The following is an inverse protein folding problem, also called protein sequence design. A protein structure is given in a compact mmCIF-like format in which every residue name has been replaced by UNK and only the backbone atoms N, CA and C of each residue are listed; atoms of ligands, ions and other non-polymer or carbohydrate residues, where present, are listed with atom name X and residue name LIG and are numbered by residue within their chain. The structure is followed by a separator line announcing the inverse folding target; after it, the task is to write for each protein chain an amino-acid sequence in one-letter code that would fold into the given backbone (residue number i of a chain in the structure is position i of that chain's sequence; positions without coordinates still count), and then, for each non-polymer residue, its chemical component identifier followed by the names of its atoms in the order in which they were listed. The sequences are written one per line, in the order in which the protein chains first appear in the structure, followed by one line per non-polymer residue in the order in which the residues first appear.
data_IF_530006647975
#
_entry.id   IF_530006647975
#
_cell.length_a   1.000
_cell.length_b   1.000
_cell.length_c   1.000
_cell.angle_alpha   90.00
_cell.angle_beta   90.00
_cell.angle_gamma   90.00
#
_symmetry.space_group_name_H-M   'P 1'
#
loop_
_entity.id
_entity.type
_entity.pdbx_description
1 polymer ?
#
# COMPACT_ATOMS: atom_id res chain seq x y z
N UNK A 1 5.40 -11.42 32.10
CA UNK A 1 6.59 -11.37 31.14
C UNK A 1 5.88 -9.92 30.47
N UNK A 2 6.78 -8.67 30.34
CA UNK A 2 6.12 -7.55 29.07
C UNK A 2 6.18 -8.00 28.07
N UNK A 3 4.80 -7.61 27.33
CA UNK A 3 4.86 -8.20 25.49
C UNK A 3 5.62 -7.49 24.89
N UNK A 4 6.15 -8.13 23.94
CA UNK A 4 6.01 -7.30 22.59
C UNK A 4 5.81 -7.83 21.33
N UNK A 5 4.59 -7.48 20.57
CA UNK A 5 4.46 -7.36 19.14
C UNK A 5 5.15 -7.42 18.50
N UNK A 6 5.30 -8.49 17.82
CA UNK A 6 6.34 -8.94 16.38
C UNK A 6 5.68 -8.78 15.28
N UNK A 7 5.96 -7.80 14.51
CA UNK A 7 5.61 -7.93 13.07
C UNK A 7 6.77 -8.76 11.80
N UNK A 8 6.25 -9.31 11.11
CA UNK A 8 7.48 -10.23 10.19
C UNK A 8 6.18 -10.96 9.48
N UNK A 9 6.80 -10.76 7.63
CA UNK A 9 5.96 -10.89 6.83
C UNK A 9 5.90 -12.39 6.14
N UNK A 10 7.09 -12.58 6.34
CA UNK A 10 7.34 -14.37 6.46
C UNK A 10 7.18 -15.36 7.44
N UNK A 11 6.61 -16.11 7.63
CA UNK A 11 6.49 -16.87 9.15
C UNK A 11 7.68 -17.82 9.85
N UNK A 12 8.08 -18.13 8.64
CA UNK A 12 9.42 -19.07 7.96
C UNK A 12 10.39 -18.56 8.35
N UNK A 13 11.18 -17.14 8.78
CA UNK A 13 12.31 -16.13 8.58
C UNK A 13 11.80 -15.51 10.44
N UNK A 14 11.09 -15.74 10.79
CA UNK A 14 10.80 -14.84 11.95
C UNK A 14 11.20 -15.49 13.09
N UNK A 15 11.82 -16.63 13.26
CA UNK A 15 11.83 -17.88 14.67
C UNK A 15 13.04 -17.06 15.58
N UNK A 16 14.35 -16.16 14.47
CA UNK A 16 15.12 -15.75 14.97
C UNK A 16 15.29 -14.61 15.87
N UNK A 17 14.30 -13.53 15.74
CA UNK A 17 13.64 -12.59 15.97
C UNK A 17 13.14 -12.48 17.40
N UNK A 18 11.78 -14.06 17.16
CA UNK A 18 10.67 -14.39 18.56
C UNK A 18 11.90 -14.80 19.64
N UNK A 19 13.22 -15.31 19.12
CA UNK A 19 14.25 -16.25 20.50
C UNK A 19 14.66 -15.22 20.60
N UNK A 20 15.42 -14.14 19.82
CA UNK A 20 15.85 -12.47 20.47
C UNK A 20 15.22 -11.70 21.55
N UNK A 21 14.01 -11.46 21.13
CA UNK A 21 12.73 -11.09 21.83
C UNK A 21 12.47 -11.57 23.32
N UNK A 22 12.96 -13.36 23.36
CA UNK A 22 12.95 -14.21 24.07
C UNK A 22 13.92 -13.88 25.32
N UNK A 23 14.93 -13.95 24.66
CA UNK A 23 16.44 -13.77 25.42
C UNK A 23 16.75 -12.75 25.67
N UNK A 24 16.29 -11.40 25.27
CA UNK A 24 15.87 -9.79 26.09
C UNK A 24 15.39 -9.89 27.25
N UNK A 25 14.45 -10.81 27.54
CA UNK A 25 13.72 -10.90 28.92
C UNK A 25 12.14 -10.68 28.61
N UNK A 26 11.57 -10.67 27.57
CA UNK A 26 9.91 -10.24 27.08
C UNK A 26 9.71 -11.62 26.42
N UNK A 27 7.92 -10.96 26.81
CA UNK A 27 6.71 -11.88 25.92
C UNK A 27 7.03 -11.80 24.79
N UNK A 28 7.37 -12.81 23.45
CA UNK A 28 7.08 -11.98 22.34
C UNK A 28 5.57 -13.22 21.64
N UNK A 29 5.18 -12.03 21.46
CA UNK A 29 4.03 -12.42 21.07
C UNK A 29 3.94 -12.06 18.89
N UNK A 30 3.79 -12.92 18.80
CA UNK A 30 3.94 -13.43 16.63
C UNK A 30 3.39 -14.72 16.65
N UNK A 31 2.61 -14.20 15.45
CA UNK A 31 1.48 -15.05 14.90
C UNK A 31 0.42 -13.61 14.42
N UNK A 32 -0.88 -14.92 13.86
CA UNK A 32 -1.80 -14.15 13.22
C UNK A 32 -1.92 -12.99 11.98
N UNK A 33 -2.53 -12.30 12.18
CA UNK A 33 -2.68 -11.27 10.96
C UNK A 33 -1.69 -10.21 11.20
N UNK A 34 -0.59 -9.42 10.40
CA UNK A 34 0.66 -8.44 10.45
C UNK A 34 -0.19 -7.39 9.77
N UNK A 35 -1.11 -7.28 9.00
CA UNK A 35 -1.54 -6.29 8.37
C UNK A 35 -3.18 -5.98 8.04
N UNK A 36 -3.25 -4.89 7.82
CA UNK A 36 -4.83 -4.03 7.67
C UNK A 36 -5.62 -4.44 8.95
N UNK A 37 -6.75 -4.12 8.61
CA UNK A 37 -7.77 -4.04 10.44
C UNK A 37 -7.39 -4.93 11.46
N UNK A 38 -7.46 -6.20 10.91
CA UNK A 38 -7.20 -7.07 12.07
C UNK A 38 -5.78 -6.93 12.88
N UNK A 39 -4.82 -6.75 12.58
CA UNK A 39 -3.78 -6.38 13.41
C UNK A 39 -3.92 -4.81 13.90
N UNK A 40 -4.28 -3.99 13.47
CA UNK A 40 -5.14 -2.74 13.86
C UNK A 40 -5.92 -3.20 15.42
N UNK A 41 -6.75 -4.03 14.77
CA UNK A 41 -8.08 -4.17 16.14
C UNK A 41 -7.15 -4.84 17.03
N UNK A 42 -6.00 -6.01 17.11
CA UNK A 42 -5.35 -6.50 17.65
C UNK A 42 -4.71 -5.84 18.56
N UNK A 43 -3.71 -5.02 18.29
CA UNK A 43 -3.19 -3.95 19.02
C UNK A 43 -3.84 -2.64 20.09
N UNK A 44 -4.78 -2.56 19.31
CA UNK A 44 -5.98 -2.04 20.25
C UNK A 44 -6.60 -2.34 21.19
N UNK A 45 -7.33 -3.73 20.83
CA UNK A 45 -7.82 -4.57 21.96
C UNK A 45 -6.80 -5.17 23.24
N UNK A 46 -5.71 -5.39 22.86
CA UNK A 46 -4.30 -6.03 23.90
C UNK A 46 -3.38 -5.14 23.83
N UNK A 47 -3.08 -4.03 24.19
CA UNK A 47 -1.71 -2.90 23.72
C UNK A 47 -0.42 -3.46 24.17
N UNK A 48 0.49 -4.41 23.03
CA UNK A 48 2.14 -4.82 24.33
C UNK A 48 2.84 -3.13 24.60
N UNK A 49 3.56 -3.82 25.34
CA UNK A 49 4.69 -2.61 25.56
C UNK A 49 5.57 -2.04 24.53
N UNK A 50 5.65 -2.36 23.84
CA UNK A 50 6.14 -2.09 22.18
C UNK A 50 5.75 -3.43 20.72
N UNK A 51 5.82 -2.73 20.31
CA UNK A 51 6.05 -3.29 18.75
C UNK A 51 7.05 -3.37 18.12
N UNK A 52 7.77 -4.67 17.54
CA UNK A 52 8.75 -4.74 16.70
C UNK A 52 8.35 -5.03 15.35
N UNK A 53 9.09 -4.63 14.21
CA UNK A 53 8.92 -4.07 13.02
C UNK A 53 10.08 -4.85 11.78
N UNK A 54 9.95 -5.98 11.41
CA UNK A 54 10.82 -5.90 10.39
C UNK A 54 11.05 -5.53 8.69
N UNK A 55 11.71 -5.03 8.92
CA UNK A 55 11.58 -4.19 7.32
C UNK A 55 12.70 -4.90 6.10
N UNK A 56 13.48 -5.97 6.33
CA UNK A 56 13.90 -6.75 5.42
C UNK A 56 12.33 -7.37 4.88
N UNK A 57 10.62 -7.72 4.93
CA UNK A 57 9.95 -8.10 3.96
C UNK A 57 9.16 -6.96 4.44
N UNK A 58 8.76 -6.62 3.04
CA UNK A 58 7.35 -5.83 2.79
C UNK A 58 7.74 -4.44 3.59
N UNK A 59 8.96 -3.61 3.76
CA UNK A 59 8.88 -2.95 4.88
C UNK A 59 7.57 -1.38 4.62
N UNK A 60 7.18 -1.27 3.66
CA UNK A 60 5.62 -0.33 3.32
C UNK A 60 4.67 -0.99 3.97
N UNK A 61 4.53 -1.98 4.25
CA UNK A 61 3.77 -2.68 5.18
C UNK A 61 3.91 -2.45 6.73
N UNK A 62 5.37 -2.43 6.87
CA UNK A 62 5.67 -1.86 8.53
C UNK A 62 5.38 -0.91 8.70
N UNK A 63 6.04 0.23 7.86
CA UNK A 63 5.61 1.83 7.73
C UNK A 63 4.25 2.15 8.27
N UNK A 64 3.12 1.28 7.09
CA UNK A 64 1.71 1.46 7.38
C UNK A 64 1.16 1.27 8.94
N UNK A 65 1.35 0.32 8.96
CA UNK A 65 0.93 -0.36 10.48
C UNK A 65 1.23 1.20 11.69
N UNK A 66 2.95 1.02 11.58
CA UNK A 66 3.70 2.32 12.42
C UNK A 66 3.12 3.78 12.34
N UNK A 67 2.72 4.38 10.66
CA UNK A 67 2.54 5.07 10.60
C UNK A 67 0.33 5.48 11.54
N UNK A 68 0.00 4.07 11.12
CA UNK A 68 -2.05 4.12 11.73
C UNK A 68 -1.31 4.08 13.20
N UNK A 69 -0.43 3.09 14.25
CA UNK A 69 -0.41 3.32 15.38
C UNK A 69 0.25 4.92 15.56
N UNK A 70 0.62 5.57 14.87
CA UNK A 70 0.64 7.33 15.55
C UNK A 70 -0.14 8.01 15.45
N UNK A 71 -1.15 7.85 14.50
CA UNK A 71 -2.05 8.30 14.18
C UNK A 71 -3.45 7.74 15.07
N UNK A 72 -3.26 6.71 15.48
CA UNK A 72 -4.17 6.41 16.75
C UNK A 72 -3.96 6.92 18.04
N UNK A 73 -5.09 7.66 18.72
CA UNK A 73 -5.08 7.87 20.10
C UNK A 73 -4.33 7.39 20.94
N UNK A 74 -5.21 5.70 21.09
CA UNK A 74 -4.81 4.80 22.37
C UNK A 74 -3.45 3.91 21.71
N UNK A 75 -2.96 3.61 20.51
CA UNK A 75 -1.45 3.11 19.98
C UNK A 75 -0.21 4.33 19.90
N UNK A 76 -0.58 5.48 19.73
CA UNK A 76 0.69 6.44 19.58
C UNK A 76 1.56 6.49 20.73
N UNK A 77 1.33 6.54 21.60
CA UNK A 77 2.38 6.34 22.84
C UNK A 77 3.31 4.69 22.55
N UNK A 78 2.71 3.58 21.97
CA UNK A 78 3.51 2.72 22.44
C UNK A 78 4.68 2.52 21.46
N UNK A 79 6.11 2.11 21.73
CA UNK A 79 7.26 2.27 21.40
C UNK A 79 6.80 1.41 20.11
N UNK A 80 7.62 1.92 19.22
CA UNK A 80 8.36 1.46 17.91
C UNK A 80 9.64 1.14 17.69
N UNK A 81 10.06 -0.50 17.19
CA UNK A 81 11.20 -0.73 17.11
C UNK A 81 11.59 -1.07 15.41
N UNK A 82 11.99 -0.71 15.03
CA UNK A 82 12.50 -0.74 13.33
C UNK A 82 13.38 -1.88 13.57
N UNK A 83 13.38 -3.41 12.78
CA UNK A 83 14.72 -3.80 12.76
C UNK A 83 14.89 -3.99 11.35
N UNK A 84 16.50 -3.90 10.68
CA UNK A 84 16.51 -4.72 9.57
C UNK A 84 16.32 -3.61 8.33
N UNK A 85 16.36 -4.04 7.39
CA UNK A 85 16.09 -3.61 6.09
C UNK A 85 16.96 -2.89 5.31
N UNK A 86 16.99 -2.43 4.31
CA UNK A 86 17.49 -1.59 3.31
C UNK A 86 17.76 -0.21 3.30
N UNK A 87 18.75 -0.15 3.75
CA UNK A 87 19.15 1.44 4.00
C UNK A 87 18.42 2.57 3.58
N UNK A 88 18.50 2.69 2.37
CA UNK A 88 17.80 3.76 1.96
C UNK A 88 16.09 3.99 2.23
N UNK A 89 15.25 2.81 2.30
CA UNK A 89 14.16 2.29 2.54
C UNK A 89 14.00 2.34 3.93
N UNK A 90 15.23 1.90 5.15
CA UNK A 90 14.83 2.29 6.33
C UNK A 90 14.80 4.13 6.30
N UNK A 91 15.69 4.88 5.67
CA UNK A 91 16.00 6.49 6.27
C UNK A 91 14.87 7.30 5.82
N UNK A 92 14.34 7.02 4.79
CA UNK A 92 12.64 7.52 4.29
C UNK A 92 11.74 6.98 5.42
N UNK A 93 11.51 5.68 6.10
CA UNK A 93 10.86 5.40 7.04
C UNK A 93 11.54 6.05 8.07
N UNK A 94 12.64 6.32 8.39
CA UNK A 94 13.25 7.55 9.46
C UNK A 94 12.91 8.61 9.63
N UNK A 95 13.05 9.72 8.77
CA UNK A 95 12.10 10.71 8.28
C UNK A 95 10.91 10.81 8.58
N UNK A 96 10.09 9.70 8.60
CA UNK A 96 8.60 9.76 8.34
C UNK A 96 8.34 9.69 9.99
N UNK A 97 9.15 9.05 10.82
CA UNK A 97 8.80 8.41 12.32
C UNK A 97 10.09 8.27 13.22
N UNK A 98 10.85 10.10 12.98
CA UNK A 98 12.03 10.41 13.88
C UNK A 98 11.80 9.38 15.39
N UNK A 99 10.85 9.32 15.71
CA UNK A 99 10.83 9.04 17.44
C UNK A 99 10.72 7.48 17.44
N UNK A 100 10.45 6.72 16.17
CA UNK A 100 10.97 5.30 16.62
C UNK A 100 12.26 4.77 16.81
N UNK A 101 12.48 3.92 17.66
CA UNK A 101 14.07 2.86 17.19
C UNK A 101 14.18 2.08 16.22
N UNK A 102 15.55 2.35 15.76
CA UNK A 102 16.22 1.55 14.33
C UNK A 102 17.18 1.07 14.67
N UNK A 103 17.46 -0.65 14.53
CA UNK A 103 18.59 -1.25 15.34
C UNK A 103 18.63 -2.14 14.35
N UNK A 104 19.77 -2.87 14.10
CA UNK A 104 19.71 -4.27 13.32
C UNK A 104 19.60 -5.41 14.23
N UNK A 105 19.28 -6.60 13.97
CA UNK A 105 19.15 -8.05 15.00
C UNK A 105 20.28 -7.78 16.19
N UNK A 106 21.35 -7.54 15.88
CA UNK A 106 22.54 -8.08 17.38
C UNK A 106 22.48 -7.09 18.16
N UNK A 107 21.61 -5.67 18.11
CA UNK A 107 21.60 -4.84 18.75
C UNK A 107 19.97 -5.00 19.18
N UNK A 108 19.36 -5.62 19.13
CA UNK A 108 17.70 -5.70 19.40
C UNK A 108 17.67 -5.40 20.65
N UNK A 109 17.95 -6.64 21.53
CA UNK A 109 18.07 -6.27 23.27
C UNK A 109 18.29 -5.06 23.55
N UNK A 110 18.86 -4.42 23.25
CA UNK A 110 19.54 -3.55 23.83
C UNK A 110 18.14 -2.18 23.36
N UNK A 111 18.15 -2.14 22.31
CA UNK A 111 17.16 -1.28 21.55
C UNK A 111 15.49 -0.95 22.24
N UNK A 112 14.95 -3.05 22.56
CA UNK A 112 14.02 -2.97 23.22
C UNK A 112 13.91 -2.59 24.68
N UNK A 113 15.11 -2.82 25.25
CA UNK A 113 15.32 -2.73 26.51
C UNK A 113 15.33 -1.15 27.04
N UNK A 114 15.79 0.15 26.06
CA UNK A 114 15.87 1.20 26.06
C UNK A 114 14.41 2.17 25.82
N UNK A 115 13.64 1.04 24.63
CA UNK A 115 12.26 1.84 23.98
C UNK A 115 11.23 1.51 24.95
N UNK A 116 11.67 0.59 25.69
CA UNK A 116 10.50 -0.08 26.98
C UNK A 116 10.83 1.25 28.15
N UNK A 117 11.95 1.59 28.63
CA UNK A 117 11.66 2.32 29.79
C UNK A 117 11.20 3.68 29.29
N UNK A 118 11.09 4.25 28.43
CA UNK A 118 9.99 5.81 28.19
C UNK A 118 9.66 5.20 26.55
N UNK A 119 8.09 5.71 26.66
CA UNK A 119 7.26 6.28 26.32
C UNK A 119 7.77 7.05 24.99
N UNK A 120 7.32 7.71 24.14
CA UNK A 120 7.72 8.76 23.52
C UNK A 120 6.99 9.71 24.30
N UNK A 121 7.54 10.90 24.88
CA UNK A 121 6.76 11.94 25.78
C UNK A 121 5.99 12.85 24.88
N UNK A 122 6.24 12.95 23.30
CA UNK A 122 5.84 13.37 22.02
C UNK A 122 5.48 12.43 21.09
N UNK A 123 4.58 11.96 21.27
CA UNK A 123 4.95 11.16 19.72
C UNK A 123 4.62 11.80 18.45
N UNK A 124 5.62 11.91 17.28
CA UNK A 124 6.00 12.65 15.79
C UNK A 124 4.27 11.71 15.28
N UNK A 125 3.32 12.79 14.89
CA UNK A 125 1.98 11.99 14.21
C UNK A 125 2.58 12.54 12.73
N UNK A 126 2.86 11.27 12.05
CA UNK A 126 2.84 11.62 10.44
C UNK A 126 1.89 12.17 9.98
N UNK A 127 2.33 12.58 8.91
CA UNK A 127 0.78 13.05 7.99
C UNK A 127 0.00 11.72 7.63
N UNK A 128 -1.55 11.40 7.61
CA UNK A 128 -1.74 10.03 6.97
C UNK A 128 -1.76 9.98 5.64
N UNK A 129 -0.97 8.68 5.14
CA UNK A 129 -1.02 8.17 3.85
C UNK A 129 -1.61 8.65 3.04
N UNK A 130 -3.08 8.25 3.70
CA UNK A 130 -4.73 8.67 2.47
C UNK A 130 -4.87 10.17 2.32
N UNK A 131 -4.25 11.15 3.21
CA UNK A 131 -4.02 12.65 3.16
C UNK A 131 -3.57 12.72 2.32
N UNK A 132 -1.82 12.33 2.11
CA UNK A 132 -1.38 12.44 0.96
C UNK A 132 -1.38 11.91 -0.60
N UNK A 133 -2.05 11.01 -0.49
CA UNK A 133 -2.98 10.72 -1.82
C UNK A 133 -4.04 11.11 -1.89
N UNK A 134 -4.90 11.62 -1.17
CA UNK A 134 -6.30 12.48 -1.60
C UNK A 134 -5.62 14.10 -2.55
N UNK A 135 -4.78 14.49 -2.11
CA UNK A 135 -3.96 15.87 -2.81
C UNK A 135 -3.73 15.40 -3.89
N UNK A 136 -2.97 14.17 -4.37
CA UNK A 136 -2.34 13.80 -5.22
C UNK A 136 -3.61 14.52 -6.86
N UNK A 137 -2.42 15.04 -7.58
CA UNK A 137 -3.50 15.49 -8.71
C UNK A 137 -4.05 13.70 -9.68
N UNK A 138 -5.17 13.22 -9.94
CA UNK A 138 -5.51 11.95 -10.92
C UNK A 138 -4.43 11.63 -11.81
N UNK A 139 -4.03 12.31 -12.26
CA UNK A 139 -3.07 11.82 -13.05
C UNK A 139 -1.59 10.94 -13.00
N UNK A 140 -1.00 12.28 -11.53
CA UNK A 140 -0.11 11.50 -11.24
C UNK A 140 -0.29 9.80 -10.05
N UNK A 141 -1.63 10.18 -9.42
CA UNK A 141 -2.33 8.39 -9.11
C UNK A 141 -2.29 7.33 -10.29
N UNK A 142 -2.89 7.84 -11.32
CA UNK A 142 -2.14 6.90 -12.40
C UNK A 142 -1.06 6.74 -12.99
N UNK A 143 -0.04 7.78 -12.31
CA UNK A 143 1.38 7.16 -13.15
C UNK A 143 1.82 7.96 -14.25
N UNK A 144 1.07 8.94 -14.64
CA UNK A 144 1.26 9.72 -15.49
C UNK A 144 2.45 10.60 -14.88
N UNK A 145 3.42 10.80 -15.45
CA UNK A 145 4.60 11.73 -15.10
C UNK A 145 4.92 12.78 -16.58
N UNK A 146 5.69 13.68 -16.29
CA UNK A 146 6.07 15.02 -17.29
C UNK A 146 7.37 13.69 -18.42
N UNK A 147 6.43 14.03 -19.86
CA UNK A 147 6.87 13.70 -20.91
C UNK A 147 6.63 12.58 -21.05
N UNK A 148 5.35 11.84 -20.44
CA UNK A 148 4.96 10.43 -20.83
C UNK A 148 3.46 10.34 -21.90
N UNK A 149 3.59 9.67 -22.86
CA UNK A 149 2.14 9.57 -23.65
C UNK A 149 1.38 8.84 -23.01
N UNK A 150 -0.10 8.34 -22.55
CA UNK A 150 -0.89 8.07 -21.73
C UNK A 150 -2.48 7.49 -22.95
N UNK A 151 -2.89 5.92 -23.07
CA UNK A 151 -3.81 5.91 -23.70
C UNK A 151 -5.25 6.38 -22.64
N UNK A 152 -5.81 6.55 -23.76
CA UNK A 152 -7.47 6.50 -23.38
C UNK A 152 -8.37 5.34 -24.24
N UNK A 153 -9.15 4.46 -23.84
CA UNK A 153 -9.65 3.66 -24.57
C UNK A 153 -11.17 3.30 -24.28
N UNK A 154 -12.20 3.42 -24.36
CA UNK A 154 -13.56 3.44 -24.61
C UNK A 154 -14.06 4.78 -23.34
N UNK A 155 -13.57 5.65 -23.69
CA UNK A 155 -13.41 7.07 -22.69
C UNK A 155 -14.53 8.08 -22.74
N UNK A 156 -15.51 8.35 -21.49
CA UNK A 156 -16.63 9.14 -21.67
C UNK A 156 -16.11 10.65 -22.33
N UNK A 157 -17.09 11.34 -22.67
CA UNK A 157 -16.58 12.56 -23.10
C UNK A 157 -15.61 13.60 -22.12
N UNK A 158 -16.02 13.38 -20.91
CA UNK A 158 -15.42 14.09 -20.10
C UNK A 158 -14.43 13.74 -19.46
N UNK A 159 -13.52 12.76 -20.13
CA UNK A 159 -12.53 12.24 -19.43
C UNK A 159 -11.15 12.88 -19.35
N UNK A 160 -11.23 13.73 -19.67
CA UNK A 160 -10.42 15.15 -19.54
C UNK A 160 -10.44 15.76 -18.14
N UNK A 161 -11.89 16.11 -18.01
CA UNK A 161 -11.86 16.68 -16.52
C UNK A 161 -11.61 15.63 -15.12
N UNK A 162 -12.16 13.94 -16.00
CA UNK A 162 -11.84 13.06 -15.22
C UNK A 162 -10.63 12.81 -14.74
N UNK A 163 -9.08 12.76 -15.37
CA UNK A 163 -8.21 12.74 -15.20
C UNK A 163 -7.60 13.72 -14.84
N UNK A 164 -8.08 15.00 -15.29
CA UNK A 164 -7.85 16.56 -14.80
C UNK A 164 -5.99 17.09 -14.95
N UNK A 165 -5.21 18.14 -14.57
CA UNK A 165 -4.42 18.38 -15.02
C UNK A 165 -3.49 17.96 -15.66
N UNK A 166 -2.80 17.38 -16.88
CA UNK A 166 -1.75 16.48 -16.51
C UNK A 166 -0.18 17.19 -16.72
N UNK A 167 0.67 16.28 -16.17
CA UNK A 167 2.37 16.89 -15.87
C UNK A 167 2.83 17.61 -17.47
N UNK A 168 3.87 18.32 -17.03
CA UNK A 168 4.55 18.65 -18.65
C UNK A 168 5.04 17.95 -19.42
N UNK A 169 4.70 18.69 -20.73
CA UNK A 169 4.67 17.85 -21.72
C UNK A 169 4.52 15.93 -21.41
N UNK A 170 3.26 15.87 -20.42
CA UNK A 170 2.80 14.54 -20.88
C UNK A 170 1.87 14.62 -21.92
N UNK A 171 1.04 13.56 -22.72
CA UNK A 171 -0.21 13.87 -23.44
C UNK A 171 -0.85 12.70 -23.08
N UNK A 172 -2.11 12.49 -24.13
CA UNK A 172 -3.27 11.98 -23.98
C UNK A 172 -3.95 11.22 -25.37
N UNK A 173 -3.19 10.15 -25.58
CA UNK A 173 -4.21 9.61 -27.07
C UNK A 173 -5.65 8.77 -26.62
N UNK A 174 -6.52 8.76 -27.65
CA UNK A 174 -7.37 8.28 -28.03
C UNK A 174 -7.12 7.10 -28.89
N UNK A 175 -7.81 5.85 -28.13
CA UNK A 175 -8.03 4.65 -29.30
C UNK A 175 -6.42 4.72 -29.75
N UNK A 176 -5.00 4.50 -28.75
CA UNK A 176 -3.80 4.40 -30.04
C UNK A 176 -4.07 3.20 -30.69
N UNK A 177 -3.54 3.17 -31.72
CA UNK A 177 -2.84 2.45 -32.84
C UNK A 177 -1.33 1.12 -32.04
N UNK A 178 -0.93 1.67 -31.60
CA UNK A 178 0.18 1.19 -30.63
C UNK A 178 -0.22 0.91 -28.87
N UNK A 179 0.77 0.51 -28.31
CA UNK A 179 0.40 0.38 -26.85
C UNK A 179 1.49 1.37 -26.15
N UNK A 180 0.58 1.81 -25.66
CA UNK A 180 1.57 3.33 -24.64
C UNK A 180 1.89 2.72 -23.25
N UNK A 181 2.93 3.58 -22.84
CA UNK A 181 3.14 3.15 -21.51
C UNK A 181 2.35 3.32 -20.31
N UNK A 182 0.81 3.70 -20.59
CA UNK A 182 -0.12 4.05 -19.65
C UNK A 182 -1.37 3.79 -20.52
N UNK A 183 -2.22 2.62 -20.20
CA UNK A 183 -3.46 2.49 -20.79
C UNK A 183 -4.33 2.88 -19.39
N UNK A 184 -5.24 3.46 -19.76
CA UNK A 184 -6.73 4.13 -19.11
C UNK A 184 -8.13 3.32 -20.02
N UNK A 185 -8.01 2.22 -19.67
CA UNK A 185 -9.78 1.63 -19.95
C UNK A 185 -10.58 2.03 -19.62
N UNK A 186 -11.78 2.51 -20.09
CA UNK A 186 -12.77 2.76 -19.27
C UNK A 186 -14.02 1.84 -19.97
N UNK A 187 -14.76 1.30 -18.13
CA UNK A 187 -15.70 0.19 -18.02
C UNK A 187 -16.78 0.50 -18.28
N UNK A 188 -18.05 1.20 -18.62
CA UNK A 188 -19.30 1.14 -18.55
C UNK A 188 -20.55 0.07 -17.57
N UNK A 189 -20.24 -0.89 -18.09
CA UNK A 189 -21.23 -2.53 -17.89
C UNK A 189 -19.89 -3.72 -17.67
N UNK A 190 -20.49 -4.77 -17.38
CA UNK A 190 -19.88 -5.81 -17.38
C UNK A 190 -19.30 -6.32 -18.52
N UNK A 191 -20.59 -6.07 -19.51
CA UNK A 191 -19.84 -6.62 -20.69
C UNK A 191 -18.98 -6.10 -21.48
N UNK A 192 -18.63 -4.84 -21.42
CA UNK A 192 -17.75 -3.95 -21.69
C UNK A 192 -16.27 -4.69 -21.57
N UNK A 193 -16.60 -4.97 -20.39
CA UNK A 193 -15.02 -5.91 -19.71
C UNK A 193 -14.82 -6.87 -20.21
N UNK A 194 -16.15 -7.55 -20.05
CA UNK A 194 -15.58 -9.45 -20.92
C UNK A 194 -15.59 -9.61 -22.27
N UNK A 195 -15.63 -8.41 -22.88
CA UNK A 195 -15.16 -7.82 -24.50
C UNK A 195 -13.92 -7.43 -24.98
N UNK A 196 -13.81 -7.21 -23.76
CA UNK A 196 -12.13 -5.88 -24.19
C UNK A 196 -10.53 -7.34 -23.22
N UNK A 197 -11.50 -7.98 -22.74
CA UNK A 197 -10.41 -9.19 -21.92
C UNK A 197 -8.67 -9.24 -22.48
N UNK A 198 -9.77 -10.27 -23.72
CA UNK A 198 -8.15 -10.49 -24.05
C UNK A 198 -7.58 -9.59 -24.67
N UNK A 199 -8.11 -8.09 -25.17
CA UNK A 199 -7.27 -7.09 -25.76
C UNK A 199 -6.32 -6.76 -24.20
N UNK A 200 -6.83 -6.39 -23.28
CA UNK A 200 -6.48 -6.24 -22.12
C UNK A 200 -5.21 -6.96 -21.20
N UNK A 201 -5.68 -7.91 -21.41
CA UNK A 201 -4.52 -9.06 -21.47
C UNK A 201 -2.94 -8.79 -21.86
N UNK A 202 -3.75 -8.88 -23.25
CA UNK A 202 -2.10 -8.41 -24.14
C UNK A 202 -1.36 -6.57 -23.92
N UNK A 203 -2.63 -5.74 -23.53
CA UNK A 203 -1.89 -4.65 -22.85
C UNK A 203 -1.05 -4.58 -21.35
N UNK A 204 -1.37 -5.41 -20.17
CA UNK A 204 -1.34 -5.59 -19.27
C UNK A 204 -0.19 -6.42 -19.26
N UNK A 205 0.72 -7.49 -20.11
CA UNK A 205 1.55 -8.09 -20.40
C UNK A 205 2.55 -7.55 -20.49
N UNK A 206 2.74 -6.10 -21.33
CA UNK A 206 3.20 -4.97 -21.46
C UNK A 206 3.60 -3.68 -20.79
N UNK A 207 2.49 -3.49 -20.58
CA UNK A 207 2.04 -1.75 -19.50
C UNK A 207 1.52 -1.77 -18.66
N UNK A 208 1.58 -0.73 -17.90
CA UNK A 208 0.39 -0.23 -16.65
C UNK A 208 -1.37 -0.49 -17.75
N UNK A 209 -2.42 -1.29 -17.23
CA UNK A 209 -3.30 -1.16 -17.41
C UNK A 209 -4.33 -0.93 -16.25
N UNK A 210 -5.09 0.59 -16.55
CA UNK A 210 -6.10 1.19 -15.37
C UNK A 210 -7.28 0.71 -16.18
N UNK A 211 -8.09 -0.44 -15.59
CA UNK A 211 -9.59 -0.11 -15.79
C UNK A 211 -10.54 0.69 -14.87
N UNK A 212 -10.73 1.87 -15.51
CA UNK A 212 -11.61 3.02 -14.94
C UNK A 212 -13.26 2.04 -14.75
N UNK A 213 -14.24 2.51 -13.70
CA UNK A 213 -15.27 2.04 -13.88
C UNK A 213 -15.90 3.07 -12.78
N UNK A 214 -17.33 3.47 -13.79
CA UNK A 214 -18.45 4.12 -12.85
C UNK A 214 -18.90 3.54 -11.25
N UNK A 215 -18.49 4.59 -10.55
CA UNK A 215 -19.06 4.32 -9.24
C UNK A 215 -20.74 5.05 -9.22
N UNK A 216 -21.66 3.96 -8.30
CA UNK A 216 -23.25 4.24 -7.99
C UNK A 216 -23.62 3.06 -8.03
N UNK A 217 -25.24 3.00 -7.28
CA UNK A 217 -25.83 1.86 -6.78
C UNK A 217 -26.24 0.97 -8.62
N UNK A 218 -26.29 1.50 -9.35
CA UNK A 218 -26.63 0.38 -10.73
C UNK A 218 -25.61 0.36 -11.50
N UNK A 219 -24.07 0.60 -10.76
CA UNK A 219 -22.88 -0.01 -11.99
C UNK A 219 -22.40 -1.44 -11.43
N UNK A 220 -21.23 -1.57 -12.02
CA UNK A 220 -20.89 -2.55 -11.98
C UNK A 220 -20.21 -2.60 -10.70
N UNK A 221 -20.14 -3.57 -9.63
CA UNK A 221 -19.47 -3.56 -8.45
C UNK A 221 -17.98 -3.88 -8.76
N UNK A 222 -17.24 -3.16 -7.77
CA UNK A 222 -15.87 -3.48 -7.53
C UNK A 222 -15.22 -4.66 -7.48
N UNK A 223 -15.65 -5.49 -6.47
CA UNK A 223 -15.33 -6.72 -6.49
C UNK A 223 -15.73 -7.64 -7.67
N UNK A 224 -16.95 -7.67 -8.06
CA UNK A 224 -16.88 -8.26 -9.52
C UNK A 224 -16.27 -8.19 -10.83
N UNK A 225 -15.58 -6.84 -11.06
CA UNK A 225 -14.57 -6.28 -12.15
C UNK A 225 -13.51 -7.16 -11.63
N UNK A 226 -13.24 -6.86 -10.58
CA UNK A 226 -11.90 -7.44 -9.69
C UNK A 226 -12.06 -9.53 -10.40
N UNK A 227 -13.42 -9.94 -9.54
CA UNK A 227 -13.43 -11.52 -10.53
C UNK A 227 -13.05 -11.28 -11.61
N UNK A 228 -14.22 -11.07 -12.23
CA UNK A 228 -13.77 -11.26 -13.91
C UNK A 228 -12.21 -11.03 -14.53
N UNK A 229 -11.73 -9.80 -13.78
CA UNK A 229 -10.70 -9.65 -14.90
C UNK A 229 -9.36 -10.80 -13.78
N UNK A 230 -9.90 -11.33 -12.54
CA UNK A 230 -8.67 -12.57 -12.15
C UNK A 230 -8.78 -13.36 -13.04
N UNK A 231 -10.29 -14.08 -13.07
CA UNK A 231 -10.34 -15.30 -13.55
C UNK A 231 -9.88 -14.69 -15.38
N UNK A 232 -9.64 -14.10 -15.70
CA UNK A 232 -9.67 -13.57 -17.87
C UNK A 232 -7.96 -13.70 -17.36
N UNK A 233 -7.29 -13.63 -16.18
CA UNK A 233 -5.91 -14.25 -15.77
C UNK A 233 -4.94 -12.79 -16.05
N UNK A 234 -5.74 -12.09 -15.21
CA UNK A 234 -5.46 -10.28 -14.72
C UNK A 234 -4.59 -10.58 -13.48
N UNK A 235 -3.97 -9.73 -12.73
CA UNK A 235 -4.24 -9.46 -11.48
C UNK A 235 -4.02 -8.18 -10.78
N UNK A 236 -4.95 -7.77 -10.30
CA UNK A 236 -4.99 -6.73 -9.44
C UNK A 236 -4.15 -6.09 -8.58
N UNK A 237 -3.63 -4.65 -8.26
CA UNK A 237 -2.08 -4.12 -8.06
C UNK A 237 -2.72 -3.16 -6.65
N UNK A 238 -3.55 -2.09 -7.16
CA UNK A 238 -4.08 -0.31 -6.60
C UNK A 238 -5.26 -0.69 -7.33
N UNK A 239 -5.84 -0.02 -6.15
CA UNK A 239 -7.61 0.85 -6.40
C UNK A 239 -7.00 2.51 -6.11
N UNK A 240 -7.76 3.06 -7.36
CA UNK A 240 -7.72 4.96 -6.79
C UNK A 240 -8.87 5.28 -7.19
N UNK A 241 -9.10 6.19 -6.46
CA UNK A 241 -10.28 6.75 -6.96
C UNK A 241 -10.37 8.13 -8.03
N UNK A 242 -10.91 8.02 -9.25
CA UNK A 242 -10.65 9.30 -10.46
C UNK A 242 -11.89 9.95 -10.29
N UNK A 243 -12.02 11.11 -9.48
CA UNK A 243 -12.48 11.72 -8.99
C UNK A 243 -14.27 11.32 -7.92
N UNK A 244 -15.33 11.87 -7.98
CA UNK A 244 -16.35 11.17 -6.95
C UNK A 244 -16.80 10.16 -7.84
N UNK A 245 -17.19 10.48 -9.21
CA UNK A 245 -18.06 9.55 -9.95
C UNK A 245 -17.39 8.05 -10.68
N UNK A 246 -15.88 7.92 -10.23
CA UNK A 246 -14.95 7.06 -11.38
C UNK A 246 -14.22 6.24 -10.36
N UNK A 247 -13.98 4.99 -10.53
CA UNK A 247 -12.77 4.18 -9.57
C UNK A 247 -11.82 3.34 -10.24
N UNK A 248 -10.26 3.73 -10.39
CA UNK A 248 -9.54 3.12 -11.17
C UNK A 248 -8.95 1.09 -10.76
N UNK A 249 -8.76 0.63 -11.39
CA UNK A 249 -8.15 -0.72 -10.98
C UNK A 249 -6.62 -0.92 -11.53
N UNK A 250 -5.49 -0.87 -11.33
CA UNK A 250 -4.40 -1.04 -11.98
C UNK A 250 -4.07 -2.63 -11.94
N UNK A 251 -4.29 -3.04 -13.10
CA UNK A 251 -3.92 -4.44 -13.32
C UNK A 251 -2.41 -4.62 -13.88
N UNK A 252 -2.03 -5.61 -13.82
CA UNK A 252 -1.19 -6.76 -14.20
C UNK A 252 -1.36 -8.39 -14.86
N UNK A 253 -0.61 -8.47 -16.21
CA UNK A 253 -0.86 -10.32 -16.44
C UNK A 253 -0.45 -11.02 -15.27
N UNK A 254 -1.32 -12.00 -15.05
CA UNK A 254 -0.86 -12.99 -13.99
C UNK A 254 0.28 -13.77 -14.48
N UNK A 255 1.15 -13.64 -13.97
CA UNK A 255 2.66 -14.33 -14.37
C UNK A 255 2.54 -16.22 -14.04
N UNK A 256 2.34 -16.65 -14.89
CA UNK A 256 2.47 -17.93 -15.46
C UNK A 256 3.54 -18.71 -14.52
#
# INVERSE_FOLDING_TARGET
MPRIRILHWKPEEAGPLVEAVRAAGFEPEYGGEVSGPPITRAIRGNPPVAVLIDLSRLPSHGKEVAVWMRNTKSTRHIPIVFVNGEREKVERIRELLPDAAYTPTERLAAALKKACKGAPASPVIPPEMMARYKDKPIAQKLGIVPGITAAVINAPRDYVGIIGPLPENAQIVEEPGSVEPITIWFIHCVEDLLAALPRMRSIASKTKLWVARPKGPNRPPENSIREIAIEGGLVDYKICALGPNWSGILFARKKS
#
